data_IF_540365147340
#
_entry.id   IF_540365147340
#
_cell.length_a   1.000
_cell.length_b   1.000
_cell.length_c   1.000
_cell.angle_alpha   90.00
_cell.angle_beta   90.00
_cell.angle_gamma   90.00
#
_symmetry.space_group_name_H-M   'P 1'
#
loop_
_entity.id
_entity.type
_entity.pdbx_description
1 polymer ?
#
# COMPACT_ATOMS: atom_id res chain seq x y z
N UNK A 1 2.14 16.51 7.73
CA UNK A 1 1.43 14.92 7.29
C UNK A 1 1.44 14.61 6.20
N UNK A 2 2.25 13.58 6.37
CA UNK A 2 2.27 12.57 5.32
C UNK A 2 1.59 11.83 4.33
N UNK A 3 0.31 11.88 4.31
CA UNK A 3 -0.48 11.04 3.93
C UNK A 3 -1.80 11.90 3.89
N UNK A 4 -2.24 12.97 2.53
CA UNK A 4 -3.62 13.46 2.91
C UNK A 4 -4.96 12.90 2.64
N UNK A 5 -5.21 11.40 2.62
CA UNK A 5 -6.49 10.60 3.01
C UNK A 5 -6.68 10.68 4.75
N UNK A 6 -7.64 10.67 5.16
CA UNK A 6 -8.17 9.90 5.89
C UNK A 6 -8.39 8.20 6.55
N UNK A 7 -7.35 7.57 5.72
CA UNK A 7 -7.02 6.36 5.87
C UNK A 7 -6.00 6.40 6.71
N UNK A 8 -5.73 5.44 7.56
CA UNK A 8 -5.12 4.50 7.85
C UNK A 8 -3.92 3.90 7.52
N UNK A 9 -3.31 5.21 6.87
CA UNK A 9 -2.24 4.35 5.95
C UNK A 9 -1.15 3.04 7.08
N UNK A 10 -0.77 3.30 8.16
CA UNK A 10 -0.43 2.28 9.08
C UNK A 10 -1.04 0.95 8.66
N UNK A 11 -2.06 0.99 8.55
CA UNK A 11 -2.84 -0.47 8.49
C UNK A 11 -3.19 -0.78 6.88
N UNK A 12 -2.79 0.06 5.70
CA UNK A 12 -2.75 -0.40 4.61
C UNK A 12 -1.50 -0.90 4.27
N UNK A 13 -0.32 0.36 4.85
CA UNK A 13 1.33 0.15 4.41
C UNK A 13 1.59 -1.45 5.57
N UNK A 14 0.78 -2.06 6.43
CA UNK A 14 0.65 -3.21 6.92
C UNK A 14 0.47 -4.02 6.32
N UNK A 15 -0.93 -4.06 6.24
CA UNK A 15 -1.72 -5.44 4.72
C UNK A 15 -0.95 -5.92 3.52
N UNK A 16 -0.38 -4.28 2.79
CA UNK A 16 0.50 -4.23 1.69
C UNK A 16 2.06 -5.08 2.19
N UNK A 17 3.16 -5.19 3.51
CA UNK A 17 3.95 -6.41 3.77
C UNK A 17 3.42 -7.40 4.25
N UNK A 18 2.42 -7.70 4.31
CA UNK A 18 1.68 -9.00 5.05
C UNK A 18 1.44 -9.31 3.50
N UNK A 19 1.08 -9.03 2.61
CA UNK A 19 0.30 -9.47 1.63
C UNK A 19 -1.15 -9.85 1.82
N UNK A 20 -1.82 -9.36 2.33
CA UNK A 20 -3.12 -9.30 2.51
C UNK A 20 -4.08 -8.22 1.74
N UNK A 21 -4.10 -8.72 0.52
CA UNK A 21 -5.00 -7.97 -0.47
C UNK A 21 -6.19 -7.57 -0.46
N UNK A 22 -7.00 -8.14 0.59
CA UNK A 22 -8.63 -8.25 1.11
C UNK A 22 -8.47 -7.00 1.48
N UNK A 23 -8.07 -6.80 2.96
CA UNK A 23 -7.84 -5.68 3.61
C UNK A 23 -7.30 -4.76 2.85
N UNK A 24 -5.98 -4.69 1.84
CA UNK A 24 -5.44 -3.43 0.79
C UNK A 24 -6.68 -2.95 0.05
N UNK A 25 -7.68 -3.98 -0.52
CA UNK A 25 -8.54 -3.40 -1.37
C UNK A 25 -10.01 -2.68 -0.25
N UNK A 26 -10.03 -3.42 0.97
CA UNK A 26 -11.39 -2.43 1.95
C UNK A 26 -10.55 -0.82 2.06
N UNK A 27 -9.23 -1.01 2.29
CA UNK A 27 -8.55 0.54 2.60
C UNK A 27 -8.12 1.37 1.74
N UNK A 28 -8.52 0.58 0.46
CA UNK A 28 -8.57 1.55 -0.77
C UNK A 28 -7.16 1.41 -1.78
N UNK A 29 -6.29 0.46 -1.51
CA UNK A 29 -4.93 0.17 -2.76
C UNK A 29 -5.21 0.19 -4.26
N UNK A 30 -6.30 0.69 -4.45
CA UNK A 30 -6.82 0.40 -6.03
C UNK A 30 -6.50 1.66 -6.16
N UNK A 31 -7.04 2.98 -5.76
CA UNK A 31 -7.09 3.89 -6.03
C UNK A 31 -5.72 5.10 -5.83
N UNK A 32 -4.47 4.17 -5.51
CA UNK A 32 -2.96 4.20 -5.21
C UNK A 32 -1.90 3.93 -5.90
N UNK A 33 -1.44 4.51 -6.93
CA UNK A 33 -0.33 4.07 -7.53
C UNK A 33 1.37 4.24 -6.70
N UNK A 34 2.30 3.40 -7.37
CA UNK A 34 3.58 3.53 -6.62
C UNK A 34 4.22 4.39 -6.19
N UNK A 35 4.03 5.67 -6.94
CA UNK A 35 4.27 7.53 -6.71
C UNK A 35 3.87 8.06 -5.12
N UNK A 36 2.53 7.29 -5.18
CA UNK A 36 1.74 8.02 -4.01
C UNK A 36 2.36 7.54 -2.84
N UNK A 37 3.03 6.25 -2.56
CA UNK A 37 3.72 5.68 -1.53
C UNK A 37 5.25 5.90 -1.28
N UNK A 38 6.02 6.50 -2.10
CA UNK A 38 6.97 7.07 -2.56
C UNK A 38 7.61 7.11 -0.95
N UNK A 39 6.93 8.56 -1.21
CA UNK A 39 7.49 9.41 0.30
C UNK A 39 6.57 8.42 0.98
N UNK A 40 5.85 7.63 1.37
CA UNK A 40 5.60 6.74 2.73
C UNK A 40 7.08 5.71 2.47
N UNK A 41 7.57 5.30 1.52
CA UNK A 41 8.94 4.52 1.86
C UNK A 41 10.00 5.41 1.97
N UNK A 42 10.14 6.95 1.79
CA UNK A 42 11.18 7.86 2.16
C UNK A 42 11.28 7.70 3.75
N UNK A 43 9.52 8.10 4.56
CA UNK A 43 9.86 7.93 5.52
C UNK A 43 9.58 7.11 6.72
N UNK A 44 9.82 6.09 6.10
CA UNK A 44 9.70 4.54 6.77
C UNK A 44 10.84 4.19 7.47
N UNK A 45 10.88 3.96 9.19
CA UNK A 45 12.43 3.75 9.69
C UNK A 45 12.53 2.01 9.25
N UNK A 46 11.85 1.51 8.92
CA UNK A 46 12.03 0.22 8.39
C UNK A 46 12.71 0.19 7.06
N UNK A 47 13.12 1.06 6.15
CA UNK A 47 13.45 1.11 4.81
C UNK A 47 12.63 -0.03 4.20
N UNK A 48 11.00 -0.18 4.14
CA UNK A 48 10.44 -1.16 3.28
C UNK A 48 10.15 -0.12 2.05
N UNK A 49 10.10 -0.82 0.72
CA UNK A 49 9.55 -0.03 -0.21
C UNK A 49 8.37 -0.55 -0.28
N UNK A 50 7.18 0.35 -0.36
CA UNK A 50 6.06 0.36 -0.50
C UNK A 50 5.37 0.24 -2.08
N UNK A 51 6.37 0.70 -3.51
CA UNK A 51 5.92 1.02 -4.25
C UNK A 51 5.68 -0.86 -4.65
N UNK A 52 7.12 -1.51 -5.02
CA UNK A 52 6.80 -2.75 -5.37
C UNK A 52 5.81 -3.69 -4.38
N UNK A 53 5.88 -3.60 -3.24
CA UNK A 53 4.33 -3.96 -2.27
C UNK A 53 3.57 -3.90 -3.09
N UNK A 54 2.79 -2.68 -3.10
CA UNK A 54 1.84 -2.46 -4.35
C UNK A 54 1.59 -2.68 -5.03
N UNK A 55 2.26 -2.75 -6.21
CA UNK A 55 2.55 -3.60 -7.72
C UNK A 55 2.10 -5.18 -6.99
N UNK A 56 2.92 -6.01 -6.19
CA UNK A 56 2.47 -7.61 -6.41
C UNK A 56 0.83 -7.58 -5.76
N UNK A 57 0.17 -6.56 -4.55
CA UNK A 57 -1.00 -6.73 -4.50
C UNK A 57 -1.91 -6.52 -5.63
N UNK A 58 -2.05 -5.64 -6.06
CA UNK A 58 -2.20 -5.24 -7.40
C UNK A 58 -2.34 -6.39 -8.62
N UNK A 59 -1.44 -7.14 -8.95
CA UNK A 59 -1.24 -7.77 -9.45
C UNK A 59 -1.49 -9.04 -9.07
N UNK A 60 -1.73 -9.33 -7.96
CA UNK A 60 -2.26 -10.97 -7.43
C UNK A 60 -4.08 -10.67 -7.21
N UNK A 61 -4.00 -9.54 -6.85
CA UNK A 61 -5.82 -9.02 -7.21
C UNK A 61 -6.22 -8.79 -9.19
N UNK A 62 -5.31 -8.33 -9.41
CA UNK A 62 -5.85 -8.83 -11.00
C UNK A 62 -6.37 -10.21 -11.25
N UNK A 63 -5.71 -11.36 -10.84
CA UNK A 63 -5.09 -12.88 -11.11
C UNK A 63 -6.75 -13.80 -9.86
N UNK A 64 -6.75 -13.07 -8.69
CA UNK A 64 -7.92 -13.45 -8.16
C UNK A 64 -9.35 -13.05 -8.08
N UNK A 65 -9.71 -11.88 -8.88
CA UNK A 65 -10.64 -11.16 -9.61
C UNK A 65 -11.12 -11.85 -10.79
#
# INVERSE_FOLDING_TARGET
RVMPLDVLATFLLRALIVGDTDQAQALGCLELDEEDLALCSFVCPGKYDYGPLLRRALTQIEKEG
#
